data_IF_809313656726
#
_entry.id   IF_809313656726
#
_cell.length_a   1.000
_cell.length_b   1.000
_cell.length_c   1.000
_cell.angle_alpha   90.00
_cell.angle_beta   90.00
_cell.angle_gamma   90.00
#
_symmetry.space_group_name_H-M   'P 1'
#
loop_
_entity.id
_entity.type
_entity.pdbx_description
1 polymer ?
#
# COMPACT_ATOMS: atom_id res chain seq x y z
N UNK A 1 14.84 19.70 64.70
CA UNK A 1 13.55 19.47 65.47
C UNK A 1 12.70 20.41 64.20
N UNK A 2 11.70 20.33 63.52
CA UNK A 2 11.08 19.17 63.29
C UNK A 2 10.52 18.47 61.99
N UNK A 3 10.30 16.66 62.21
CA UNK A 3 9.90 15.71 61.24
C UNK A 3 8.36 16.35 61.67
N UNK A 4 7.73 16.47 60.21
CA UNK A 4 6.40 15.83 59.89
C UNK A 4 5.80 16.35 58.65
N UNK A 5 5.15 15.54 57.65
CA UNK A 5 4.88 14.11 57.45
C UNK A 5 4.29 13.94 56.36
N UNK A 6 4.22 12.68 55.83
CA UNK A 6 4.35 11.70 54.54
C UNK A 6 2.58 11.70 54.68
N UNK A 7 1.92 12.51 53.64
CA UNK A 7 0.94 12.27 53.65
C UNK A 7 0.41 11.48 52.05
N UNK A 8 0.40 10.14 52.28
CA UNK A 8 -0.19 9.22 51.25
C UNK A 8 -1.58 9.74 50.83
N UNK A 9 -2.02 10.09 49.67
CA UNK A 9 -3.43 10.36 48.94
C UNK A 9 -3.67 8.99 47.49
N UNK A 10 -4.39 7.65 48.53
CA UNK A 10 -4.79 7.21 47.20
C UNK A 10 -6.30 7.61 46.56
N UNK A 11 -6.39 8.02 45.12
CA UNK A 11 -7.68 7.55 44.81
C UNK A 11 -7.79 7.15 43.25
N UNK A 12 -8.48 5.99 43.73
CA UNK A 12 -8.37 5.17 42.56
C UNK A 12 -9.72 5.67 41.69
N UNK A 13 -9.19 6.08 40.86
CA UNK A 13 -10.75 6.51 39.82
C UNK A 13 -11.20 5.64 38.83
N UNK A 14 -11.78 4.67 38.74
CA UNK A 14 -12.31 4.34 37.73
C UNK A 14 -13.19 4.84 36.49
N UNK A 15 -12.84 4.81 35.52
CA UNK A 15 -13.35 5.19 34.52
C UNK A 15 -13.54 4.24 33.19
N UNK A 16 -14.77 3.42 33.31
CA UNK A 16 -14.55 2.82 32.27
C UNK A 16 -15.13 3.82 31.11
N UNK A 17 -14.72 3.41 29.77
CA UNK A 17 -15.10 3.95 28.51
C UNK A 17 -14.79 3.09 27.47
N UNK A 18 -16.08 2.79 26.88
CA UNK A 18 -15.88 1.86 25.64
C UNK A 18 -16.01 2.77 24.45
N UNK A 19 -15.05 2.73 23.85
CA UNK A 19 -15.40 4.13 22.80
C UNK A 19 -15.39 2.99 21.67
N UNK A 20 -16.13 2.10 21.41
CA UNK A 20 -16.39 1.67 19.72
C UNK A 20 -16.75 3.01 19.11
N UNK A 21 -15.79 3.39 17.75
CA UNK A 21 -16.34 4.36 16.77
C UNK A 21 -15.12 3.89 15.84
N UNK A 22 -15.21 3.29 14.94
CA UNK A 22 -16.76 3.48 13.96
C UNK A 22 -15.86 4.41 12.50
N UNK A 23 -15.90 4.06 11.65
CA UNK A 23 -16.15 5.06 10.27
C UNK A 23 -15.15 5.85 9.87
N UNK A 24 -14.18 5.32 8.52
CA UNK A 24 -14.27 6.55 7.58
C UNK A 24 -13.82 5.92 6.50
N UNK A 25 -14.90 5.16 6.29
CA UNK A 25 -15.72 4.93 4.96
C UNK A 25 -15.98 6.29 3.96
N UNK A 26 -15.01 6.40 2.80
CA UNK A 26 -15.96 7.02 1.86
C UNK A 26 -14.51 7.69 0.71
N UNK A 27 -14.11 6.90 -0.17
CA UNK A 27 -13.38 7.48 -1.20
C UNK A 27 -12.59 6.74 -2.04
N UNK A 28 -12.47 5.21 -1.64
CA UNK A 28 -11.40 4.30 -2.17
C UNK A 28 -12.16 3.40 -3.02
N UNK A 29 -13.21 3.10 -2.70
CA UNK A 29 -14.13 2.25 -3.48
C UNK A 29 -13.91 2.16 -5.06
N UNK A 30 -14.11 3.57 -5.35
CA UNK A 30 -14.10 4.12 -6.83
C UNK A 30 -12.81 3.77 -7.39
N UNK A 31 -11.90 4.47 -6.67
CA UNK A 31 -10.26 4.71 -7.16
C UNK A 31 -10.01 3.89 -7.22
N UNK A 32 -9.14 2.58 -6.76
CA UNK A 32 -9.19 1.32 -6.97
C UNK A 32 -9.63 0.70 -7.62
N UNK A 33 -10.79 0.58 -8.11
CA UNK A 33 -11.99 -0.17 -9.35
C UNK A 33 -11.64 0.27 -10.43
N UNK A 34 -11.65 1.65 -10.62
CA UNK A 34 -10.70 1.94 -11.84
C UNK A 34 -9.12 1.62 -12.36
N UNK A 35 -8.66 1.82 -11.44
CA UNK A 35 -7.17 1.08 -11.55
C UNK A 35 -7.38 0.02 -11.61
N UNK A 36 -7.89 -1.27 -11.54
CA UNK A 36 -8.43 -2.61 -11.50
C UNK A 36 -8.63 -2.54 -12.89
N UNK A 37 -9.63 -1.96 -13.30
CA UNK A 37 -10.22 -2.36 -14.38
C UNK A 37 -8.94 -1.56 -15.42
N UNK A 38 -8.48 -0.87 -14.89
CA UNK A 38 -7.12 -0.05 -16.00
C UNK A 38 -5.79 -1.06 -16.24
N UNK A 39 -5.84 -2.00 -15.24
CA UNK A 39 -4.73 -3.59 -15.12
C UNK A 39 -5.13 -4.30 -15.91
N UNK A 40 -6.78 -4.39 -16.05
CA UNK A 40 -7.09 -6.00 -16.94
C UNK A 40 -7.56 -5.16 -18.25
N UNK A 41 -7.72 -4.03 -18.54
CA UNK A 41 -7.58 -3.31 -20.30
C UNK A 41 -6.20 -3.41 -20.32
N UNK A 42 -5.16 -3.15 -20.30
CA UNK A 42 -3.99 -2.97 -20.52
C UNK A 42 -3.41 -4.44 -20.65
N UNK A 43 -3.67 -5.11 -19.57
CA UNK A 43 -3.14 -6.46 -19.55
C UNK A 43 -4.07 -7.41 -21.15
N UNK A 44 -5.35 -6.95 -20.92
CA UNK A 44 -5.92 -7.71 -21.88
C UNK A 44 -5.36 -7.43 -23.58
N UNK A 45 -5.05 -5.90 -23.24
CA UNK A 45 -4.57 -5.80 -24.95
C UNK A 45 -3.94 -6.09 -25.31
N UNK A 46 -2.41 -6.41 -24.11
CA UNK A 46 -0.71 -6.89 -24.86
C UNK A 46 -1.15 -8.39 -25.21
N UNK A 47 -1.87 -9.09 -24.09
CA UNK A 47 -2.01 -10.59 -23.98
C UNK A 47 -2.53 -10.89 -25.38
N UNK A 48 -3.83 -10.12 -26.17
CA UNK A 48 -4.03 -10.42 -27.36
C UNK A 48 -2.91 -10.13 -28.77
N UNK A 49 -2.44 -9.31 -28.11
CA UNK A 49 -1.15 -9.06 -29.24
C UNK A 49 -0.32 -10.39 -29.29
N UNK A 50 0.42 -10.41 -28.10
CA UNK A 50 0.48 -11.52 -28.22
C UNK A 50 0.19 -13.20 -28.68
N UNK A 51 -1.28 -12.80 -28.79
CA UNK A 51 -2.00 -14.40 -28.91
C UNK A 51 -2.23 -15.46 -27.56
N UNK A 52 -2.12 -14.62 -26.55
CA UNK A 52 -2.20 -15.20 -25.34
C UNK A 52 -4.01 -15.55 -25.26
N UNK A 53 -4.39 -16.63 -25.22
CA UNK A 53 -6.05 -16.70 -24.82
C UNK A 53 -6.93 -16.54 -23.59
N UNK A 54 -5.81 -17.03 -22.36
CA UNK A 54 -5.92 -16.78 -21.23
C UNK A 54 -4.59 -16.93 -20.15
N UNK A 55 -5.00 -15.39 -20.00
CA UNK A 55 -4.09 -15.43 -18.37
C UNK A 55 -4.67 -15.63 -17.09
N UNK A 56 -3.71 -16.57 -16.51
CA UNK A 56 -3.82 -17.26 -15.00
C UNK A 56 -3.45 -16.15 -14.12
N UNK A 57 -2.26 -15.21 -14.18
CA UNK A 57 -1.89 -14.24 -12.82
C UNK A 57 -1.23 -13.42 -13.42
N UNK A 58 -1.78 -11.94 -13.24
CA UNK A 58 -1.01 -10.51 -12.87
C UNK A 58 -0.40 -10.41 -11.82
N UNK A 59 1.49 -9.98 -12.14
CA UNK A 59 1.90 -9.49 -10.89
C UNK A 59 2.23 -8.29 -11.24
N UNK A 60 1.41 -7.53 -9.91
CA UNK A 60 1.45 -5.95 -9.86
C UNK A 60 3.05 -5.55 -8.89
N UNK A 61 3.31 -4.35 -8.89
CA UNK A 61 4.31 -3.52 -7.91
C UNK A 61 3.28 -2.42 -7.35
N UNK A 62 3.68 -2.55 -6.25
CA UNK A 62 2.68 -1.25 -5.19
C UNK A 62 3.70 -0.90 -4.07
N UNK A 63 4.17 0.21 -4.44
CA UNK A 63 4.94 1.13 -3.55
C UNK A 63 4.24 1.23 -2.23
N UNK A 64 5.15 0.90 -0.85
CA UNK A 64 4.19 2.01 0.15
C UNK A 64 3.61 3.02 0.28
N UNK A 65 4.90 4.26 -0.90
CA UNK A 65 4.05 5.63 -0.85
C UNK A 65 2.90 5.66 -1.81
N UNK A 66 2.58 4.14 -2.41
CA UNK A 66 2.05 5.26 -3.96
C UNK A 66 0.36 5.22 -3.80
N UNK A 67 0.07 5.43 -2.34
CA UNK A 67 -1.50 5.46 -2.05
C UNK A 67 -2.47 4.82 -2.23
N UNK A 68 -2.24 3.54 -2.95
CA UNK A 68 -2.95 2.53 -3.18
C UNK A 68 -3.35 1.67 -1.72
N UNK A 69 -4.82 1.40 -1.72
CA UNK A 69 -4.54 -0.12 -0.67
C UNK A 69 -4.65 -1.08 -1.45
N UNK A 70 -4.32 -1.91 -1.37
CA UNK A 70 -3.79 -3.51 -2.32
C UNK A 70 -4.92 -4.00 -1.71
N UNK A 71 -5.25 -4.22 -0.42
CA UNK A 71 -6.46 -5.21 -0.47
C UNK A 71 -8.14 -4.73 -1.20
N UNK A 72 -8.30 -3.14 -1.22
CA UNK A 72 -9.29 -2.99 -1.98
C UNK A 72 -8.88 -2.84 -3.26
N UNK A 73 -8.02 -2.74 -3.89
CA UNK A 73 -7.41 -3.43 -5.42
C UNK A 73 -7.60 -4.66 -6.16
N UNK A 74 -7.31 -5.44 -5.37
CA UNK A 74 -7.19 -6.91 -5.50
C UNK A 74 -8.53 -7.48 -5.37
N UNK A 75 -9.31 -6.83 -4.82
CA UNK A 75 -10.85 -7.46 -4.30
C UNK A 75 -11.63 -6.78 -5.86
N UNK A 76 -10.93 -5.51 -6.20
CA UNK A 76 -11.81 -4.75 -7.41
C UNK A 76 -11.20 -5.50 -8.45
N UNK A 77 -9.73 -6.05 -8.87
CA UNK A 77 -9.32 -6.86 -9.90
C UNK A 77 -10.30 -8.36 -9.85
N UNK A 78 -10.66 -9.01 -8.86
CA UNK A 78 -10.70 -10.15 -8.84
C UNK A 78 -12.20 -10.42 -9.33
N UNK A 79 -13.32 -9.30 -8.10
CA UNK A 79 -14.70 -8.74 -9.10
C UNK A 79 -14.76 -8.27 -10.71
N UNK A 80 -13.80 -8.06 -11.34
CA UNK A 80 -13.70 -7.25 -12.73
C UNK A 80 -13.30 -9.04 -13.84
N UNK A 81 -12.09 -9.48 -13.09
CA UNK A 81 -11.86 -10.89 -13.87
C UNK A 81 -13.11 -11.91 -13.85
N UNK A 82 -13.57 -12.19 -12.58
CA UNK A 82 -14.84 -13.16 -12.71
C UNK A 82 -15.79 -12.18 -13.66
N UNK A 83 -16.37 -11.07 -14.27
CA UNK A 83 -16.86 -10.46 -14.52
C UNK A 83 -16.63 -10.76 -16.44
N UNK A 84 -15.51 -10.68 -16.33
CA UNK A 84 -14.69 -10.15 -17.22
C UNK A 84 -14.81 -11.53 -18.47
N UNK A 85 -14.75 -11.61 -20.23
CA UNK A 85 -14.03 -12.28 -21.07
C UNK A 85 -12.96 -12.78 -20.81
N UNK A 86 -12.18 -13.52 -21.77
CA UNK A 86 -10.63 -13.57 -22.60
C UNK A 86 -10.18 -12.75 -22.88
N UNK A 87 -9.11 -12.34 -22.72
CA UNK A 87 -8.24 -13.45 -21.52
C UNK A 87 -7.97 -13.08 -20.30
N UNK A 88 -8.98 -12.23 -19.50
CA UNK A 88 -8.65 -12.36 -18.32
C UNK A 88 -9.45 -13.02 -17.00
N UNK A 89 -10.63 -13.49 -17.93
CA UNK A 89 -11.08 -15.00 -17.07
C UNK A 89 -11.18 -14.78 -16.14
N UNK A 90 -11.08 -14.45 -15.18
CA UNK A 90 -10.60 -15.54 -13.37
C UNK A 90 -9.59 -15.34 -13.31
N UNK A 91 -8.61 -14.20 -13.78
CA UNK A 91 -6.73 -14.09 -14.34
C UNK A 91 -7.37 -14.26 -11.83
N UNK A 92 -5.83 -14.11 -11.31
CA UNK A 92 -5.65 -13.88 -10.00
C UNK A 92 -4.38 -12.85 -9.76
N UNK A 93 -4.89 -11.34 -9.34
CA UNK A 93 -3.65 -10.31 -9.19
C UNK A 93 -3.06 -11.16 -7.96
N UNK A 94 -1.48 -10.89 -7.85
CA UNK A 94 -0.52 -10.66 -6.94
C UNK A 94 0.14 -9.68 -6.57
N UNK A 95 0.15 -9.20 -5.75
CA UNK A 95 1.04 -7.67 -5.36
C UNK A 95 2.35 -7.88 -4.86
N UNK A 96 3.31 -7.13 -5.08
CA UNK A 96 4.73 -7.17 -4.49
C UNK A 96 4.76 -5.82 -4.19
N UNK A 97 4.49 -5.30 -2.61
CA UNK A 97 4.91 -4.73 -1.74
C UNK A 97 6.24 -4.10 -2.26
N UNK A 98 6.50 -3.08 -2.81
CA UNK A 98 7.89 -2.22 -3.04
C UNK A 98 8.45 -1.39 -1.58
N UNK A 99 8.97 -1.41 -0.49
CA UNK A 99 9.69 -0.75 0.38
C UNK A 99 9.99 0.41 -0.17
N UNK A 100 9.53 1.50 0.85
CA UNK A 100 10.09 3.26 0.38
C UNK A 100 11.45 2.96 1.23
N UNK A 101 12.20 3.72 -0.36
CA UNK A 101 14.00 3.89 -0.21
C UNK A 101 13.84 5.19 -0.12
N UNK A 102 15.09 6.45 0.38
CA UNK A 102 15.58 7.35 0.57
C UNK A 102 16.38 7.81 0.11
N UNK A 103 17.01 8.29 -1.09
CA UNK A 103 18.96 8.65 -0.84
C UNK A 103 18.67 10.29 -1.09
N UNK A 104 20.02 10.69 -0.44
CA UNK A 104 20.07 11.84 0.14
C UNK A 104 21.62 12.28 -1.02
N UNK A 105 20.94 13.09 -1.99
CA UNK A 105 21.70 13.81 -3.07
C UNK A 105 23.06 14.58 -2.34
N UNK A 106 22.94 14.81 -1.28
CA UNK A 106 23.87 15.24 -0.74
C UNK A 106 25.30 15.02 0.16
N UNK A 107 24.85 13.65 0.63
CA UNK A 107 25.80 13.20 0.65
C UNK A 107 25.73 11.43 0.37
N UNK A 108 24.63 10.76 -0.52
CA UNK A 108 24.94 9.87 -1.11
C UNK A 108 24.18 8.79 -0.16
N UNK A 109 23.86 9.12 1.05
CA UNK A 109 23.16 8.05 1.92
C UNK A 109 21.75 7.82 1.29
N UNK A 110 21.37 5.77 1.44
CA UNK A 110 19.95 5.40 1.25
C UNK A 110 20.20 4.42 2.26
N UNK A 111 18.77 5.01 2.98
CA UNK A 111 17.64 4.74 3.58
C UNK A 111 16.43 4.26 3.58
N UNK A 112 15.88 2.95 4.31
CA UNK A 112 14.52 3.50 4.57
C UNK A 112 13.68 4.46 4.88
N UNK A 113 13.32 4.75 4.29
CA UNK A 113 11.86 5.98 4.52
C UNK A 113 11.43 6.26 6.13
N UNK A 114 10.15 5.14 6.53
CA UNK A 114 10.56 4.44 7.84
C UNK A 114 9.74 6.35 8.36
N UNK A 115 10.32 6.37 9.85
CA UNK A 115 9.97 7.28 10.82
C UNK A 115 10.17 8.30 10.39
N UNK A 116 11.73 8.81 9.69
CA UNK A 116 12.47 9.54 9.16
C UNK A 116 12.08 10.50 8.02
N UNK A 117 10.66 9.80 7.41
CA UNK A 117 10.48 10.39 6.20
C UNK A 117 11.45 10.51 4.90
N UNK A 118 11.43 11.56 4.80
CA UNK A 118 12.70 11.77 3.21
C UNK A 118 13.30 12.83 4.17
N UNK A 119 13.97 12.73 5.07
CA UNK A 119 15.13 13.46 5.80
C UNK A 119 16.27 12.29 6.12
N UNK A 120 17.61 12.82 5.45
CA UNK A 120 18.77 11.80 5.72
C UNK A 120 19.13 11.94 6.92
N UNK A 121 19.05 10.39 7.66
CA UNK A 121 19.36 10.16 9.05
C UNK A 121 21.15 10.70 9.28
N UNK A 122 22.09 10.53 8.12
CA UNK A 122 23.55 10.83 8.32
C UNK A 122 23.61 12.57 8.38
N UNK A 123 23.63 12.89 7.37
CA UNK A 123 23.47 14.24 7.51
C UNK A 123 22.64 15.47 7.60
N UNK A 124 21.59 14.90 7.75
CA UNK A 124 20.10 16.01 7.99
C UNK A 124 19.26 16.80 6.85
N UNK A 125 20.25 16.72 6.17
CA UNK A 125 19.68 16.98 4.09
C UNK A 125 18.58 16.42 4.00
N UNK A 126 17.22 17.12 3.24
CA UNK A 126 16.24 16.51 2.40
C UNK A 126 17.21 15.05 1.37
N UNK A 127 16.14 14.39 1.26
CA UNK A 127 16.45 13.02 0.62
C UNK A 127 15.12 12.44 -0.72
N UNK A 128 15.66 12.24 -1.78
CA UNK A 128 14.34 12.29 -2.51
C UNK A 128 14.25 10.71 -2.29
N UNK A 129 12.78 10.39 -3.15
CA UNK A 129 12.29 8.93 -2.67
C UNK A 129 12.94 8.02 -3.92
N UNK A 130 13.44 6.95 -4.46
CA UNK A 130 13.98 6.07 -4.85
C UNK A 130 13.43 4.81 -5.23
N UNK A 131 12.56 4.24 -4.32
CA UNK A 131 11.55 3.15 -3.94
C UNK A 131 10.60 3.09 -3.40
N UNK A 132 9.74 2.95 -3.35
CA UNK A 132 8.01 2.84 -3.00
C UNK A 132 7.02 3.89 -3.69
N UNK A 133 7.48 3.81 -4.84
CA UNK A 133 6.38 5.19 -5.34
C UNK A 133 5.59 4.27 -6.41
N UNK A 134 6.02 3.22 -6.95
CA UNK A 134 5.68 2.02 -7.50
C UNK A 134 3.83 1.93 -7.62
N UNK A 135 3.58 1.45 -8.92
CA UNK A 135 2.07 0.92 -9.18
C UNK A 135 2.44 0.26 -10.75
N UNK A 136 2.81 -0.42 -10.92
CA UNK A 136 3.53 -1.16 -12.57
C UNK A 136 3.03 -2.21 -12.12
N UNK A 137 2.67 -3.02 -13.83
CA UNK A 137 2.90 -4.37 -13.85
C UNK A 137 4.17 -4.71 -14.49
N UNK A 138 4.11 -5.94 -13.42
CA UNK A 138 5.99 -6.34 -13.61
C UNK A 138 6.24 -7.54 -14.41
N UNK A 139 4.80 -8.32 -14.37
CA UNK A 139 4.68 -9.11 -15.42
C UNK A 139 3.18 -9.90 -15.37
N UNK A 140 2.80 -10.65 -16.65
CA UNK A 140 1.47 -11.51 -16.36
C UNK A 140 1.99 -12.71 -17.10
N UNK A 141 1.56 -13.80 -17.03
CA UNK A 141 1.50 -15.23 -17.54
C UNK A 141 0.29 -15.97 -17.76
N UNK A 142 0.00 -16.81 -18.83
CA UNK A 142 -0.95 -17.46 -19.46
C UNK A 142 -0.64 -17.76 -21.12
N UNK A 143 -1.64 -18.59 -21.58
CA UNK A 143 -1.81 -19.58 -22.56
C UNK A 143 -2.70 -19.34 -23.28
#
# INVERSE_FOLDING_TARGET
MGRADVARGAAKHRGRGAGAAGGAEGGSGVHELSLAQAIIDRVSEDARQRGIRQVRRVTLRVGEWSAVLPDSLAFGFELLAQAAGEPVAGAQLVIHMVPAEGECPACGHRFPTGETGLRCPACGGSARLVAGGELDIESYEGE
#
